data_IF_392128445703
#
_entry.id   IF_392128445703
#
_cell.length_a   1.000
_cell.length_b   1.000
_cell.length_c   1.000
_cell.angle_alpha   90.00
_cell.angle_beta   90.00
_cell.angle_gamma   90.00
#
_symmetry.space_group_name_H-M   'P 1'
#
loop_
_entity.id
_entity.type
_entity.pdbx_description
1 polymer ?
#
# COMPACT_ATOMS: atom_id res chain seq x y z
N UNK A 1 17.25 -51.61 -18.13
CA UNK A 1 17.73 -50.91 -19.66
C UNK A 1 18.69 -49.58 -18.65
N UNK A 2 20.06 -49.78 -18.36
CA UNK A 2 20.53 -48.44 -17.81
C UNK A 2 21.51 -47.81 -18.63
N UNK A 3 21.49 -46.44 -18.72
CA UNK A 3 22.17 -45.48 -19.71
C UNK A 3 22.72 -44.64 -18.47
N UNK A 4 24.27 -45.05 -18.49
CA UNK A 4 25.34 -44.38 -17.74
C UNK A 4 25.86 -43.38 -18.46
N UNK A 5 25.83 -41.78 -17.80
CA UNK A 5 26.67 -40.56 -18.81
C UNK A 5 27.75 -40.17 -18.01
N UNK A 6 29.31 -40.00 -19.16
CA UNK A 6 30.13 -40.39 -18.66
C UNK A 6 30.83 -38.73 -17.52
N UNK A 7 31.27 -39.10 -16.81
CA UNK A 7 32.19 -38.02 -16.03
C UNK A 7 33.36 -37.50 -17.01
N UNK A 8 33.42 -36.19 -17.09
CA UNK A 8 34.84 -35.31 -17.72
C UNK A 8 35.93 -34.51 -16.64
N UNK A 9 36.98 -34.76 -17.25
CA UNK A 9 37.56 -34.44 -15.57
C UNK A 9 38.38 -32.90 -16.50
N UNK A 10 39.41 -32.23 -15.35
CA UNK A 10 40.04 -31.30 -15.46
C UNK A 10 40.72 -30.86 -16.89
N UNK A 11 40.87 -29.26 -16.57
CA UNK A 11 42.66 -28.72 -16.74
C UNK A 11 42.42 -26.97 -15.78
N UNK A 12 43.73 -27.52 -14.88
CA UNK A 12 44.12 -26.76 -14.67
C UNK A 12 45.25 -25.69 -15.16
N UNK A 13 45.12 -24.32 -16.01
CA UNK A 13 46.28 -23.89 -16.16
C UNK A 13 46.10 -22.37 -15.53
N UNK A 14 47.37 -22.25 -14.97
CA UNK A 14 47.66 -21.34 -14.14
C UNK A 14 48.59 -20.67 -14.52
N UNK A 15 48.88 -19.41 -15.02
CA UNK A 15 49.70 -18.67 -16.03
C UNK A 15 50.41 -17.13 -14.60
N UNK A 16 51.21 -17.16 -14.68
CA UNK A 16 51.80 -15.94 -13.93
C UNK A 16 51.85 -14.56 -14.71
N UNK A 17 52.15 -13.15 -13.53
CA UNK A 17 53.22 -12.24 -13.44
C UNK A 17 52.94 -11.37 -15.16
N UNK A 18 52.74 -9.96 -14.91
CA UNK A 18 53.50 -9.19 -15.64
C UNK A 18 52.80 -7.73 -14.98
N UNK A 19 54.33 -6.85 -14.81
CA UNK A 19 54.02 -5.73 -13.97
C UNK A 19 54.12 -4.20 -14.42
N UNK A 20 53.99 -3.30 -14.52
CA UNK A 20 54.17 -2.01 -14.86
C UNK A 20 53.52 -1.37 -15.92
N UNK A 21 53.08 -0.31 -15.64
CA UNK A 21 52.45 1.10 -16.59
C UNK A 21 51.91 1.97 -16.14
N UNK A 22 51.98 2.90 -15.14
CA UNK A 22 51.44 3.93 -14.88
C UNK A 22 50.92 5.09 -15.96
N UNK A 23 49.44 5.44 -16.12
CA UNK A 23 49.48 6.52 -16.33
C UNK A 23 47.90 6.88 -15.60
N UNK A 24 48.43 8.05 -14.62
CA UNK A 24 47.24 8.72 -13.99
C UNK A 24 46.56 9.63 -14.74
N UNK A 25 45.35 9.13 -15.90
CA UNK A 25 44.38 10.13 -16.29
C UNK A 25 43.44 10.15 -14.67
N UNK A 26 43.37 11.34 -15.10
CA UNK A 26 42.41 11.86 -13.96
C UNK A 26 41.05 11.86 -15.09
N UNK A 27 40.36 10.83 -15.23
CA UNK A 27 38.99 10.68 -16.21
C UNK A 27 38.07 10.15 -14.54
N UNK A 28 37.46 12.08 -14.34
CA UNK A 28 36.47 11.34 -13.48
C UNK A 28 35.48 10.72 -13.97
N UNK A 29 35.14 9.65 -12.89
CA UNK A 29 33.79 8.45 -13.68
C UNK A 29 33.59 8.95 -14.00
N UNK A 30 32.15 9.00 -14.92
CA UNK A 30 31.13 9.40 -15.34
C UNK A 30 29.77 9.32 -14.18
N UNK A 31 29.50 10.19 -13.49
CA UNK A 31 28.74 10.74 -12.50
C UNK A 31 27.59 9.54 -12.38
N UNK A 32 27.51 8.35 -12.11
CA UNK A 32 26.23 7.27 -12.35
C UNK A 32 25.06 8.28 -11.60
N UNK A 33 24.01 8.40 -12.17
CA UNK A 33 22.70 9.25 -12.20
C UNK A 33 22.43 8.44 -10.59
N UNK A 34 22.86 9.18 -9.07
CA UNK A 34 22.59 9.18 -7.69
C UNK A 34 20.62 9.36 -7.83
N UNK A 35 19.89 8.75 -8.32
CA UNK A 35 18.21 8.65 -8.46
C UNK A 35 18.27 7.77 -7.24
N UNK A 36 18.42 6.83 -7.22
CA UNK A 36 17.86 5.88 -6.16
C UNK A 36 18.21 6.34 -4.76
N UNK A 37 19.52 6.63 -4.04
CA UNK A 37 20.09 7.03 -2.52
C UNK A 37 18.16 8.65 -1.91
N UNK A 38 18.19 9.32 -2.93
CA UNK A 38 17.87 10.87 -1.90
C UNK A 38 16.41 9.92 -2.10
N UNK A 39 15.49 8.87 -2.03
CA UNK A 39 13.72 8.51 -2.36
C UNK A 39 14.21 7.18 -0.91
N UNK A 40 15.02 6.29 -0.84
CA UNK A 40 14.72 5.73 0.29
C UNK A 40 15.44 6.25 1.83
N UNK A 41 16.20 7.73 1.53
CA UNK A 41 16.59 8.75 2.57
C UNK A 41 15.22 9.29 2.92
N UNK A 42 14.41 9.84 2.27
CA UNK A 42 13.27 10.11 2.48
C UNK A 42 12.46 9.86 2.94
N UNK A 43 12.33 8.38 2.98
CA UNK A 43 11.32 7.06 3.66
C UNK A 43 12.05 7.24 5.14
N UNK A 44 12.93 7.69 5.48
CA UNK A 44 14.03 7.12 6.62
C UNK A 44 13.75 8.24 7.50
N UNK A 45 13.57 9.71 7.07
CA UNK A 45 14.10 10.76 7.89
C UNK A 45 12.23 11.19 8.54
N UNK A 46 11.19 10.43 8.26
CA UNK A 46 9.50 11.10 9.43
C UNK A 46 9.33 10.66 10.12
N UNK A 47 10.43 9.23 10.58
CA UNK A 47 10.24 8.23 12.06
C UNK A 47 10.47 8.98 13.45
N UNK A 48 11.32 10.09 13.27
CA UNK A 48 11.80 11.07 14.35
C UNK A 48 11.16 11.60 15.47
N UNK A 49 9.76 12.14 15.13
CA UNK A 49 9.33 13.10 15.95
C UNK A 49 8.16 12.95 16.90
N UNK A 50 8.10 11.76 17.77
CA UNK A 50 7.19 11.58 18.22
C UNK A 50 7.44 11.71 19.53
N UNK A 51 6.68 13.19 19.92
CA UNK A 51 6.16 13.63 20.95
C UNK A 51 5.53 12.83 22.36
N UNK A 52 6.33 12.11 23.09
CA UNK A 52 5.40 11.64 24.25
C UNK A 52 5.06 12.57 25.21
N UNK A 53 3.97 12.49 25.29
CA UNK A 53 2.55 13.32 26.35
C UNK A 53 2.84 12.72 27.41
N UNK A 54 3.21 12.75 28.69
CA UNK A 54 2.56 12.17 29.82
C UNK A 54 1.47 12.74 30.29
N UNK A 55 0.10 12.49 30.23
CA UNK A 55 -1.24 13.52 30.90
C UNK A 55 -1.11 12.34 32.37
N UNK A 56 -0.38 13.48 33.14
CA UNK A 56 -1.13 12.95 34.64
C UNK A 56 -2.29 13.43 35.47
N UNK A 57 -3.24 12.96 35.52
CA UNK A 57 -3.94 13.64 35.72
C UNK A 57 -4.87 12.99 37.33
N UNK A 58 -4.27 13.82 38.32
CA UNK A 58 -4.65 13.70 39.73
C UNK A 58 -5.98 13.68 39.66
N UNK A 59 -6.87 13.09 39.64
CA UNK A 59 -8.58 13.53 40.48
C UNK A 59 -8.50 13.04 41.52
N UNK A 60 -8.89 14.16 42.44
CA UNK A 60 -8.60 14.15 43.95
C UNK A 60 -9.77 13.47 44.41
N UNK A 61 -9.98 12.34 44.58
CA UNK A 61 -11.04 11.69 44.78
C UNK A 61 -11.74 11.42 46.06
N UNK A 62 -12.33 13.01 47.02
CA UNK A 62 -13.39 12.64 47.83
C UNK A 62 -14.77 11.94 48.10
N UNK A 63 -14.38 10.70 47.43
CA UNK A 63 -15.24 9.97 47.68
C UNK A 63 -15.61 9.58 49.19
N UNK A 64 -16.88 9.86 49.65
CA UNK A 64 -17.11 9.38 50.99
C UNK A 64 -17.22 8.08 50.97
N UNK A 65 -16.21 8.00 52.36
CA UNK A 65 -16.13 6.58 53.32
C UNK A 65 -17.25 5.72 52.88
N UNK A 66 -16.65 4.84 51.66
CA UNK A 66 -17.49 3.38 51.86
C UNK A 66 -17.27 2.58 52.58
N UNK A 67 -16.08 2.46 53.22
CA UNK A 67 -15.95 1.33 54.22
C UNK A 67 -16.02 1.27 56.11
N UNK A 68 -17.63 1.99 56.39
CA UNK A 68 -18.56 1.99 57.40
C UNK A 68 -18.98 0.68 56.89
N UNK A 69 -18.54 -0.81 58.35
CA UNK A 69 -18.99 -2.07 58.36
C UNK A 69 -20.79 -1.95 58.23
N UNK A 70 -21.39 -2.57 57.20
CA UNK A 70 -22.92 -2.01 57.02
C UNK A 70 -24.28 -2.70 55.61
N UNK A 71 -25.09 -3.10 55.90
CA UNK A 71 -25.76 -3.25 54.41
C UNK A 71 -25.42 -2.94 53.45
N UNK A 72 -25.03 -1.26 53.26
CA UNK A 72 -24.75 -0.67 51.84
C UNK A 72 -23.08 -1.23 51.52
N UNK A 73 -22.71 -1.62 52.18
CA UNK A 73 -21.41 -2.17 51.63
C UNK A 73 -21.38 -3.35 50.81
N UNK A 74 -22.10 -4.16 51.17
CA UNK A 74 -22.67 -5.45 50.39
C UNK A 74 -23.26 -5.40 49.00
N UNK A 75 -23.97 -4.09 49.05
CA UNK A 75 -24.80 -3.63 47.91
C UNK A 75 -23.69 -3.41 47.29
N UNK A 76 -23.13 -1.96 47.70
CA UNK A 76 -22.08 -1.37 46.90
C UNK A 76 -21.22 -2.66 45.70
N UNK A 77 -20.28 -3.61 46.86
CA UNK A 77 -19.76 -4.72 46.41
C UNK A 77 -20.66 -5.35 44.96
N UNK A 78 -22.07 -5.46 45.44
CA UNK A 78 -22.45 -6.15 44.03
C UNK A 78 -23.03 -5.47 42.76
N UNK A 79 -22.78 -4.15 43.22
CA UNK A 79 -23.58 -3.55 41.69
C UNK A 79 -21.81 -2.93 40.89
N UNK A 80 -20.37 -2.92 41.87
CA UNK A 80 -19.53 -2.86 41.18
C UNK A 80 -19.05 -4.12 40.50
N UNK A 81 -19.19 -5.52 40.95
CA UNK A 81 -19.44 -6.79 40.21
C UNK A 81 -19.90 -6.88 39.35
N UNK A 82 -21.25 -6.85 39.59
CA UNK A 82 -22.40 -6.53 38.56
C UNK A 82 -21.63 -5.68 37.18
N UNK A 83 -21.57 -4.39 37.73
CA UNK A 83 -21.10 -3.90 36.90
C UNK A 83 -19.52 -4.06 36.06
N UNK A 84 -18.49 -4.46 36.76
CA UNK A 84 -16.95 -5.22 35.78
C UNK A 84 -17.70 -6.29 35.56
N UNK A 85 -19.08 -7.23 35.35
CA UNK A 85 -19.21 -8.24 34.67
C UNK A 85 -19.89 -8.23 33.70
N UNK A 86 -20.72 -7.11 33.48
CA UNK A 86 -21.19 -6.33 32.60
C UNK A 86 -20.08 -5.76 31.38
N UNK A 87 -19.56 -4.85 31.99
CA UNK A 87 -18.30 -4.18 30.94
C UNK A 87 -17.09 -5.16 30.40
N UNK A 88 -17.16 -6.39 31.21
CA UNK A 88 -16.05 -7.90 30.75
C UNK A 88 -17.22 -8.73 29.41
N UNK A 89 -18.16 -8.77 29.41
CA UNK A 89 -19.21 -9.36 28.25
C UNK A 89 -19.12 -8.46 27.26
N UNK A 90 -19.36 -6.96 27.34
CA UNK A 90 -19.85 -5.77 26.24
C UNK A 90 -18.67 -5.84 25.36
N UNK A 91 -16.98 -5.98 26.15
CA UNK A 91 -15.69 -6.09 25.69
C UNK A 91 -15.97 -7.24 24.59
N UNK A 92 -15.83 -8.40 25.47
CA UNK A 92 -15.79 -9.63 24.81
C UNK A 92 -16.52 -9.15 23.72
N UNK A 93 -18.06 -9.30 23.57
CA UNK A 93 -18.81 -9.40 21.94
C UNK A 93 -18.30 -8.52 21.30
N UNK A 94 -17.80 -7.20 21.63
CA UNK A 94 -17.01 -6.33 20.69
C UNK A 94 -16.12 -7.00 19.77
N UNK A 95 -15.05 -7.54 20.62
CA UNK A 95 -13.67 -8.13 20.33
C UNK A 95 -14.07 -9.09 19.45
N UNK A 96 -15.21 -10.02 19.78
CA UNK A 96 -16.17 -11.23 18.77
C UNK A 96 -16.45 -10.07 17.15
N UNK A 97 -16.96 -9.61 17.43
CA UNK A 97 -18.00 -8.60 16.50
C UNK A 97 -16.71 -8.09 15.83
N UNK A 98 -15.68 -7.44 15.77
CA UNK A 98 -14.84 -6.58 15.58
C UNK A 98 -13.55 -8.01 14.51
N UNK A 99 -13.23 -9.20 15.72
CA UNK A 99 -12.52 -10.19 14.77
C UNK A 99 -13.54 -10.82 13.25
N UNK A 100 -14.47 -10.83 13.96
CA UNK A 100 -15.66 -11.39 12.29
C UNK A 100 -15.48 -10.40 11.38
N UNK A 101 -15.67 -8.96 11.63
CA UNK A 101 -14.87 -8.06 10.66
C UNK A 101 -14.10 -8.16 9.79
N UNK A 102 -12.94 -8.31 10.36
CA UNK A 102 -11.53 -8.67 9.97
C UNK A 102 -11.49 -9.87 9.12
N UNK A 103 -11.75 -10.53 9.99
CA UNK A 103 -11.77 -12.03 9.05
C UNK A 103 -12.36 -12.00 7.55
N UNK A 104 -13.76 -11.07 7.51
CA UNK A 104 -14.63 -11.08 6.50
C UNK A 104 -13.62 -10.46 5.56
N UNK A 105 -12.59 -9.14 6.08
CA UNK A 105 -11.87 -8.31 4.76
C UNK A 105 -11.34 -9.04 4.55
N UNK A 106 -10.65 -9.60 5.26
CA UNK A 106 -9.11 -10.65 5.15
C UNK A 106 -9.92 -11.55 3.88
N UNK A 107 -11.12 -12.19 3.66
CA UNK A 107 -11.47 -13.00 2.93
C UNK A 107 -11.83 -12.80 1.84
N UNK A 108 -12.17 -11.20 1.73
CA UNK A 108 -12.57 -10.67 0.80
C UNK A 108 -11.16 -10.47 -0.31
N UNK A 109 -10.83 -9.64 0.74
CA UNK A 109 -8.64 -9.44 -0.34
C UNK A 109 -8.42 -10.80 -0.80
N UNK A 110 -8.91 -11.54 -0.17
CA UNK A 110 -8.37 -13.43 -1.26
C UNK A 110 -8.89 -13.28 -1.94
N UNK A 111 -10.07 -13.55 -1.73
CA UNK A 111 -10.98 -13.29 -2.99
C UNK A 111 -10.66 -11.88 -3.95
N UNK A 112 -9.65 -11.89 -4.64
CA UNK A 112 -9.62 -10.64 -5.83
C UNK A 112 -10.73 -10.56 -6.59
N UNK A 113 -10.96 -11.80 -7.17
CA UNK A 113 -11.93 -11.81 -7.76
C UNK A 113 -13.55 -11.14 -7.50
N UNK A 114 -13.45 -11.39 -5.98
CA UNK A 114 -14.74 -10.41 -5.75
C UNK A 114 -14.77 -8.93 -5.21
N UNK A 115 -13.30 -8.42 -4.99
CA UNK A 115 -12.89 -7.38 -4.74
C UNK A 115 -13.38 -6.43 -6.40
N UNK A 116 -12.59 -7.11 -6.96
CA UNK A 116 -13.14 -6.76 -8.40
C UNK A 116 -13.98 -6.82 -8.77
N UNK A 117 -15.08 -6.98 -8.96
CA UNK A 117 -15.82 -7.36 -8.73
C UNK A 117 -17.52 -6.68 -8.48
N UNK A 118 -16.65 -6.19 -7.20
CA UNK A 118 -16.99 -4.95 -6.49
C UNK A 118 -17.16 -3.69 -7.38
N UNK A 119 -15.84 -3.22 -7.77
CA UNK A 119 -15.06 -1.76 -8.43
C UNK A 119 -15.24 -1.80 -9.42
N UNK A 120 -15.92 -2.59 -10.46
CA UNK A 120 -16.38 -3.08 -12.10
C UNK A 120 -18.25 -2.64 -11.79
N UNK A 121 -18.32 -2.96 -10.84
CA UNK A 121 -19.96 -2.61 -10.73
C UNK A 121 -20.17 -0.89 -10.85
N UNK A 122 -21.77 -1.22 -11.38
CA UNK A 122 -22.17 0.10 -11.58
C UNK A 122 -22.78 0.95 -9.68
N UNK A 123 -22.66 0.20 -8.94
CA UNK A 123 -23.44 0.11 -7.76
C UNK A 123 -22.33 0.54 -7.01
N UNK A 124 -22.74 1.90 -6.31
CA UNK A 124 -21.62 2.70 -5.44
C UNK A 124 -21.83 2.42 -4.44
N UNK A 125 -22.62 1.72 -3.75
CA UNK A 125 -22.40 0.86 -2.44
C UNK A 125 -21.46 -0.52 -2.71
N UNK A 126 -21.37 -0.78 -3.40
CA UNK A 126 -20.17 -1.88 -3.82
C UNK A 126 -19.04 -1.52 -3.34
N UNK A 127 -19.06 -0.44 -4.22
CA UNK A 127 -17.48 0.38 -3.72
C UNK A 127 -17.01 0.32 -2.67
N UNK A 128 -18.09 1.71 -2.29
CA UNK A 128 -17.96 1.62 -0.47
C UNK A 128 -17.54 0.48 0.23
N UNK A 129 -18.42 -0.73 0.00
CA UNK A 129 -17.83 -1.94 0.83
C UNK A 129 -16.63 -2.59 0.83
N UNK A 130 -16.14 -2.40 -0.58
CA UNK A 130 -14.86 -2.97 -1.25
C UNK A 130 -13.89 -1.85 -0.57
N UNK A 131 -13.76 -0.77 -0.43
CA UNK A 131 -12.97 -0.11 0.25
C UNK A 131 -12.67 0.19 1.54
N UNK A 132 -14.13 0.35 2.33
CA UNK A 132 -14.21 -0.25 3.91
C UNK A 132 -13.34 -1.64 3.65
N UNK A 133 -13.79 -2.51 3.08
CA UNK A 133 -13.29 -3.79 3.81
C UNK A 133 -10.90 -3.86 3.30
N UNK A 134 -10.99 -3.11 2.11
CA UNK A 134 -9.61 -3.07 2.07
C UNK A 134 -8.83 -1.62 3.44
N UNK A 135 -9.65 -0.94 3.42
CA UNK A 135 -9.06 -0.18 5.08
C UNK A 135 -9.33 -0.83 6.12
N UNK A 136 -9.67 -1.49 5.80
CA UNK A 136 -9.57 -2.56 7.47
C UNK A 136 -8.45 -3.27 7.33
N UNK A 137 -8.50 -3.99 6.19
CA UNK A 137 -7.11 -4.95 6.19
C UNK A 137 -5.73 -4.09 6.23
N UNK A 138 -6.11 -2.91 5.56
CA UNK A 138 -4.72 -1.93 5.71
C UNK A 138 -4.44 -1.08 7.48
N UNK A 139 -5.06 -1.05 8.13
CA UNK A 139 -5.13 -0.37 9.34
C UNK A 139 -4.88 -1.89 10.74
N UNK A 140 -5.69 -2.35 10.73
CA UNK A 140 -5.70 -3.48 11.87
C UNK A 140 -5.91 -5.40 11.74
N UNK A 141 -4.92 -5.58 10.31
CA UNK A 141 -4.16 -6.40 10.03
C UNK A 141 -2.92 -6.27 10.96
N UNK A 142 -2.64 -7.76 11.50
CA UNK A 142 -1.07 -7.64 12.63
C UNK A 142 -0.57 -8.80 11.41
N UNK A 143 -0.72 -9.23 10.11
CA UNK A 143 -0.19 -9.45 9.15
C UNK A 143 0.14 -8.85 8.30
N UNK A 144 1.71 -8.08 8.30
CA UNK A 144 2.79 -6.86 6.96
C UNK A 144 1.96 -7.59 5.42
N UNK A 145 1.59 -9.13 5.60
CA UNK A 145 1.74 -9.30 3.81
C UNK A 145 0.27 -8.77 3.51
N UNK A 146 -0.58 -8.79 4.86
CA UNK A 146 -2.27 -8.08 4.23
C UNK A 146 -2.31 -6.93 4.01
N UNK A 147 -1.33 -5.98 5.07
CA UNK A 147 -1.62 -4.54 4.72
C UNK A 147 -0.47 -4.48 3.30
N UNK A 148 0.55 -5.21 2.88
CA UNK A 148 0.76 -4.68 1.32
C UNK A 148 -0.14 -4.91 0.42
N UNK A 149 -0.86 -6.30 0.90
CA UNK A 149 -2.23 -6.72 -0.10
C UNK A 149 -3.40 -5.69 -0.60
N UNK A 150 -3.36 -5.33 0.87
CA UNK A 150 -4.11 -3.96 0.82
C UNK A 150 -4.10 -2.79 0.15
N UNK A 151 -3.08 -2.18 0.58
CA UNK A 151 -2.37 -0.82 0.02
C UNK A 151 -2.32 -0.97 -1.43
N UNK A 152 -1.65 -2.64 -2.27
CA UNK A 152 -1.89 -2.81 -3.54
C UNK A 152 -3.17 -2.50 -4.47
N UNK A 153 -4.05 -3.19 -3.38
CA UNK A 153 -5.43 -3.06 -3.82
C UNK A 153 -6.39 -1.59 -4.19
N UNK A 154 -5.89 -1.01 -3.19
CA UNK A 154 -6.34 0.69 -2.79
C UNK A 154 -5.72 1.24 -4.43
N UNK A 155 -4.43 0.98 -4.54
CA UNK A 155 -3.96 1.67 -5.40
C UNK A 155 -4.10 0.92 -6.93
N UNK A 156 -4.33 0.10 -7.15
CA UNK A 156 -4.81 -0.89 -8.26
C UNK A 156 -6.68 -0.75 -8.65
N UNK A 157 -7.22 -0.11 -7.12
CA UNK A 157 -8.68 0.28 -7.65
C UNK A 157 -8.55 1.73 -7.95
N UNK A 158 -7.48 2.68 -7.57
CA UNK A 158 -7.48 3.78 -8.11
C UNK A 158 -7.15 4.27 -9.81
N UNK A 159 -6.26 3.49 -10.08
CA UNK A 159 -5.69 3.01 -11.30
C UNK A 159 -6.89 2.63 -12.39
N UNK A 160 -7.17 1.59 -11.80
CA UNK A 160 -8.71 0.90 -12.95
C UNK A 160 -9.77 1.56 -12.89
N UNK A 161 -10.71 2.14 -12.00
CA UNK A 161 -11.93 3.29 -11.39
C UNK A 161 -11.19 4.36 -10.73
N UNK A 162 -10.82 5.23 -11.21
CA UNK A 162 -10.09 6.65 -10.58
C UNK A 162 -11.31 7.56 -10.02
N UNK A 163 -11.91 7.62 -10.60
CA UNK A 163 -13.52 8.75 -9.93
C UNK A 163 -13.56 8.04 -8.70
N UNK A 164 -14.18 6.30 -9.19
CA UNK A 164 -15.36 6.05 -8.71
C UNK A 164 -14.88 5.21 -7.24
N UNK A 165 -13.27 4.51 -7.24
CA UNK A 165 -12.80 4.09 -6.39
C UNK A 165 -12.50 5.38 -5.23
N UNK A 166 -11.74 6.38 -6.04
CA UNK A 166 -11.54 7.77 -4.99
C UNK A 166 -12.75 8.50 -4.07
N UNK A 167 -13.79 8.11 -5.15
CA UNK A 167 -15.03 9.03 -4.00
C UNK A 167 -15.57 8.56 -3.69
N UNK A 168 -15.48 6.89 -3.64
CA UNK A 168 -15.87 5.64 -2.64
C UNK A 168 -15.12 5.78 -1.19
N UNK A 169 -13.99 5.60 -1.33
CA UNK A 169 -12.82 6.26 -0.35
C UNK A 169 -13.20 7.01 0.80
N UNK A 170 -13.33 8.42 -0.24
CA UNK A 170 -13.50 9.72 0.62
C UNK A 170 -14.95 9.75 0.80
N UNK A 171 -15.90 9.21 0.83
CA UNK A 171 -17.03 9.08 1.46
C UNK A 171 -17.05 7.72 2.70
N UNK A 172 -16.31 7.21 2.66
CA UNK A 172 -15.85 5.95 3.94
C UNK A 172 -15.57 6.54 4.45
N UNK A 173 -14.16 7.60 4.23
CA UNK A 173 -13.83 8.01 5.41
C UNK A 173 -14.20 9.31 6.12
N UNK A 174 -15.55 9.72 5.22
CA UNK A 174 -16.28 11.28 5.62
C UNK A 174 -17.34 10.28 6.61
N UNK A 175 -18.16 9.32 6.61
CA UNK A 175 -18.72 8.51 7.24
C UNK A 175 -18.05 8.30 8.51
N UNK A 176 -16.72 7.83 8.61
CA UNK A 176 -16.16 7.50 9.80
C UNK A 176 -15.66 8.70 10.77
N UNK A 177 -16.04 9.71 10.10
CA UNK A 177 -15.23 11.29 10.52
C UNK A 177 -13.66 11.14 10.81
N UNK A 178 -13.18 10.41 9.73
CA UNK A 178 -11.68 10.41 9.85
C UNK A 178 -10.87 10.98 8.65
N UNK A 179 -10.05 11.66 8.94
CA UNK A 179 -9.24 12.21 7.63
C UNK A 179 -8.31 11.29 6.86
N UNK A 180 -7.81 11.06 5.84
CA UNK A 180 -7.36 10.14 5.04
C UNK A 180 -5.50 10.43 5.23
N UNK A 181 -5.02 11.36 5.73
CA UNK A 181 -4.22 11.78 5.92
C UNK A 181 -3.54 10.62 7.53
N UNK A 182 -4.43 11.32 8.25
CA UNK A 182 -4.65 10.33 9.94
C UNK A 182 -5.00 9.27 9.66
N UNK A 183 -5.40 8.37 8.90
CA UNK A 183 -5.66 7.05 8.35
C UNK A 183 -4.44 6.32 8.12
N UNK A 184 -3.92 7.07 7.03
CA UNK A 184 -2.55 6.59 6.52
C UNK A 184 -1.52 6.55 7.49
N UNK A 185 -1.83 7.72 8.08
CA UNK A 185 -0.79 8.14 9.61
C UNK A 185 -0.75 6.37 10.13
N UNK A 186 -1.80 6.28 11.17
CA UNK A 186 -2.12 5.07 11.55
C UNK A 186 -1.68 3.58 11.20
N UNK A 187 -1.96 3.84 10.08
CA UNK A 187 -1.09 2.33 9.43
C UNK A 187 0.72 1.92 9.95
N UNK A 188 1.09 2.72 10.32
CA UNK A 188 2.57 2.89 10.72
C UNK A 188 2.26 2.46 12.30
N UNK A 189 2.60 1.38 12.78
CA UNK A 189 2.81 0.57 14.00
C UNK A 189 3.66 1.03 14.98
N UNK A 190 3.41 1.95 16.29
CA UNK A 190 4.25 2.37 17.21
C UNK A 190 5.30 0.66 17.44
N UNK A 191 6.41 0.44 17.49
CA UNK A 191 7.50 -0.29 17.89
C UNK A 191 7.99 -1.69 16.62
N UNK A 192 7.30 -0.92 15.58
CA UNK A 192 7.84 -2.25 14.55
C UNK A 192 8.87 -1.41 13.59
N UNK A 193 10.37 -1.56 14.23
CA UNK A 193 11.63 -0.66 13.70
C UNK A 193 11.86 -0.62 12.41
N UNK A 194 11.43 -2.27 11.56
CA UNK A 194 12.22 -2.41 10.42
C UNK A 194 10.73 -2.93 9.82
N UNK A 195 9.76 -1.82 8.59
CA UNK A 195 9.07 -2.27 7.52
C UNK A 195 10.28 -2.75 6.55
N UNK A 196 9.76 -3.46 5.72
CA UNK A 196 10.40 -3.67 4.57
C UNK A 196 9.93 -2.71 3.26
N UNK A 197 11.24 -2.62 2.02
CA UNK A 197 10.86 -1.76 1.52
C UNK A 197 9.46 -1.93 0.77
N UNK A 198 9.26 -2.91 0.35
CA UNK A 198 7.88 -3.28 -0.54
C UNK A 198 6.77 -2.87 0.26
N UNK A 199 6.86 -2.88 1.59
CA UNK A 199 5.56 -2.18 2.96
C UNK A 199 5.40 -0.95 2.66
N UNK A 200 7.03 -0.06 2.62
CA UNK A 200 6.87 1.15 2.46
C UNK A 200 6.49 1.97 1.18
N UNK A 201 7.00 1.44 0.15
CA UNK A 201 6.60 1.61 -1.39
C UNK A 201 4.93 1.55 -1.48
N UNK A 202 4.60 0.68 -1.31
CA UNK A 202 2.73 0.64 -1.34
C UNK A 202 2.13 1.15 -0.17
N UNK A 203 2.49 1.16 0.79
CA UNK A 203 2.05 2.16 2.06
C UNK A 203 2.20 4.06 1.39
N UNK A 204 3.24 4.56 1.07
CA UNK A 204 3.34 5.61 0.66
C UNK A 204 2.33 5.79 -0.85
N UNK A 205 2.39 4.93 -2.04
CA UNK A 205 1.25 5.30 -2.54
C UNK A 205 -0.47 5.03 -2.23
N UNK A 206 -0.68 4.08 -1.39
CA UNK A 206 -1.80 3.79 -0.94
C UNK A 206 -2.21 5.03 -0.20
N UNK A 207 -1.24 5.57 0.86
CA UNK A 207 -1.47 7.04 1.81
C UNK A 207 -2.03 8.43 0.62
N UNK A 208 -1.03 8.28 -0.43
CA UNK A 208 -1.50 9.42 -1.72
C UNK A 208 -2.85 9.44 -2.22
N UNK A 209 -3.21 8.06 -2.45
CA UNK A 209 -4.70 7.68 -3.03
C UNK A 209 -5.67 8.67 -1.81
N UNK A 210 -5.68 8.55 -0.59
CA UNK A 210 -6.07 8.84 0.14
C UNK A 210 -6.22 10.18 1.06
N UNK A 211 -5.03 10.90 0.08
CA UNK A 211 -4.88 12.68 0.65
C UNK A 211 -5.41 13.05 -0.11
N UNK A 212 -6.31 14.20 0.59
CA UNK A 212 -7.17 15.28 0.32
C UNK A 212 -6.36 16.55 0.29
N UNK A 213 -5.10 16.99 0.43
CA UNK A 213 -4.64 18.05 -0.02
C UNK A 213 -4.36 18.47 -1.14
N UNK A 214 -4.14 20.02 -1.66
CA UNK A 214 -4.89 20.21 -2.61
C UNK A 214 -3.68 20.03 -3.48
N UNK A 215 -2.32 19.75 -3.20
CA UNK A 215 -1.35 19.56 -4.06
C UNK A 215 -1.21 18.28 -4.96
N UNK A 216 -1.64 17.24 -4.20
CA UNK A 216 -1.74 15.13 -5.26
C UNK A 216 -3.16 15.58 -5.62
N UNK A 217 -4.40 17.24 -5.34
CA UNK A 217 -5.61 16.83 -6.01
C UNK A 217 -5.50 17.24 -8.05
N UNK A 218 -4.12 17.93 -8.57
CA UNK A 218 -4.49 17.71 -9.38
C UNK A 218 -3.70 16.93 -10.54
N UNK A 219 -3.20 15.93 -10.01
CA UNK A 219 -2.62 14.19 -10.32
C UNK A 219 -3.95 13.64 -10.82
N UNK A 220 -4.81 13.57 -9.73
CA UNK A 220 -6.25 12.58 -9.94
C UNK A 220 -7.00 13.17 -10.74
N UNK A 221 -7.07 14.89 -10.91
CA UNK A 221 -8.18 15.48 -11.36
C UNK A 221 -7.99 15.36 -12.69
N UNK A 222 -6.52 15.22 -13.01
CA UNK A 222 -6.30 14.85 -14.32
C UNK A 222 -6.63 13.54 -14.75
N UNK A 223 -6.96 12.47 -13.67
CA UNK A 223 -7.14 10.89 -14.08
C UNK A 223 -8.75 10.94 -14.72
N UNK A 224 -9.91 11.62 -14.01
CA UNK A 224 -11.06 11.54 -14.78
C UNK A 224 -11.53 11.23 -15.95
N UNK A 225 -10.23 11.85 -17.20
CA UNK A 225 -9.92 11.22 -18.35
C UNK A 225 -9.95 9.77 -18.80
N UNK A 226 -9.71 9.06 -17.54
CA UNK A 226 -9.56 7.29 -17.46
C UNK A 226 -10.82 7.10 -17.11
N UNK A 227 -11.75 7.28 -16.67
CA UNK A 227 -12.54 7.10 -16.25
C UNK A 227 -13.41 5.93 -17.64
N UNK A 228 -13.99 4.84 -17.15
CA UNK A 228 -14.60 3.80 -18.62
C UNK A 228 -13.52 3.98 -19.86
N UNK A 229 -12.32 4.38 -19.91
CA UNK A 229 -11.57 3.76 -20.92
C UNK A 229 -11.10 2.12 -20.81
N UNK A 230 -11.17 1.60 -21.84
CA UNK A 230 -10.72 0.57 -22.21
C UNK A 230 -8.85 0.33 -21.32
N UNK A 231 -8.58 -0.81 -20.96
CA UNK A 231 -6.91 -0.86 -20.60
C UNK A 231 -6.03 -0.74 -22.16
N UNK A 232 -5.39 -0.54 -22.31
CA UNK A 232 -4.16 -0.62 -23.37
C UNK A 232 -5.01 0.61 -24.86
N UNK A 233 -5.80 1.57 -24.42
CA UNK A 233 -6.54 1.66 -26.10
C UNK A 233 -6.41 3.82 -26.09
N UNK A 234 -5.36 4.13 -24.77
CA UNK A 234 -5.06 5.52 -25.25
C UNK A 234 -3.92 5.80 -25.78
N UNK A 235 -3.67 7.32 -26.84
CA UNK A 235 -2.48 7.25 -27.18
C UNK A 235 -1.77 8.06 -25.97
N UNK A 236 -0.84 8.38 -26.22
CA UNK A 236 0.51 8.86 -25.57
C UNK A 236 0.12 10.54 -25.25
N UNK A 237 -0.46 11.01 -25.72
CA UNK A 237 -1.06 12.21 -25.76
C UNK A 237 -1.85 12.70 -24.15
N UNK A 238 -3.05 11.67 -24.15
CA UNK A 238 -3.69 11.84 -23.00
C UNK A 238 -2.75 11.81 -21.56
N UNK A 239 -1.68 11.41 -21.71
CA UNK A 239 -1.12 11.20 -20.42
C UNK A 239 0.12 12.52 -19.65
N UNK A 240 0.49 13.50 -21.32
CA UNK A 240 0.78 14.85 -20.91
C UNK A 240 0.41 15.66 -19.65
N UNK A 241 -0.87 15.49 -19.32
CA UNK A 241 -1.61 16.46 -18.46
C UNK A 241 -1.26 15.58 -17.12
N UNK A 242 -1.46 14.33 -16.86
CA UNK A 242 -0.91 13.92 -16.19
C UNK A 242 0.59 13.60 -15.23
N UNK A 243 1.34 13.75 -16.20
CA UNK A 243 2.73 13.63 -15.81
C UNK A 243 3.16 15.40 -15.66
N UNK A 244 2.77 16.13 -16.33
CA UNK A 244 2.78 17.91 -15.94
C UNK A 244 2.25 18.06 -14.30
N UNK A 245 1.11 17.12 -14.29
CA UNK A 245 0.53 17.49 -12.94
C UNK A 245 0.87 16.53 -11.43
N UNK A 246 2.30 16.16 -11.65
CA UNK A 246 3.04 15.41 -10.84
C UNK A 246 4.00 15.81 -9.95
N UNK A 247 3.77 16.17 -8.84
CA UNK A 247 4.64 17.00 -8.08
C UNK A 247 5.78 16.86 -7.48
N UNK A 248 5.36 15.36 -7.35
CA UNK A 248 6.48 14.75 -6.40
C UNK A 248 7.10 13.52 -7.36
N UNK A 249 8.30 12.20 -6.79
CA UNK A 249 8.61 10.97 -7.18
C UNK A 249 6.94 10.24 -6.99
N UNK A 250 6.40 10.47 -6.09
CA UNK A 250 5.13 9.20 -5.82
C UNK A 250 4.24 9.73 -6.65
N UNK A 251 3.65 10.96 -6.99
CA UNK A 251 3.12 11.22 -7.94
C UNK A 251 3.18 10.86 -9.68
N UNK A 252 4.62 10.68 -9.62
CA UNK A 252 5.05 10.54 -10.73
C UNK A 252 4.73 8.82 -10.94
N UNK A 253 5.32 8.16 -9.98
CA UNK A 253 4.80 6.56 -10.12
C UNK A 253 3.77 6.40 -10.29
N UNK A 254 2.72 6.75 -9.62
CA UNK A 254 1.00 6.74 -9.91
C UNK A 254 1.11 6.83 -11.64
N UNK A 255 1.47 8.28 -11.90
CA UNK A 255 1.29 8.32 -13.46
C UNK A 255 1.61 7.30 -14.57
N UNK A 256 3.07 6.75 -14.08
CA UNK A 256 3.35 5.74 -14.59
C UNK A 256 2.64 4.49 -15.06
N UNK A 257 2.10 4.86 -13.62
CA UNK A 257 1.15 3.16 -13.44
C UNK A 257 0.09 3.68 -14.22
N UNK A 258 -0.37 4.68 -14.31
CA UNK A 258 -1.52 4.87 -15.33
C UNK A 258 -0.78 4.53 -16.76
N UNK A 259 -0.07 5.13 -17.47
CA UNK A 259 0.63 5.13 -18.79
C UNK A 259 0.63 3.88 -18.99
N UNK A 260 1.09 2.87 -18.07
CA UNK A 260 1.39 1.70 -18.27
C UNK A 260 0.11 0.71 -18.43
N UNK A 261 -0.91 0.98 -17.84
CA UNK A 261 -2.53 0.48 -17.63
C UNK A 261 -3.03 0.89 -19.19
N UNK A 262 -2.98 2.14 -19.13
CA UNK A 262 -3.90 2.63 -20.69
C UNK A 262 -3.40 2.77 -21.40
N UNK A 263 -1.83 2.96 -21.81
CA UNK A 263 -1.27 3.31 -23.23
C UNK A 263 -1.68 2.38 -23.92
N UNK A 264 -1.79 2.24 -25.33
CA UNK A 264 -1.67 1.11 -25.87
C UNK A 264 -0.68 0.91 -27.07
N UNK A 265 0.68 1.29 -26.37
CA UNK A 265 2.26 0.55 -26.73
C UNK A 265 2.67 1.42 -28.23
N UNK A 266 1.77 2.42 -28.34
CA UNK A 266 2.30 3.12 -29.92
C UNK A 266 3.12 3.68 -29.71
N UNK A 267 4.12 3.81 -30.63
CA UNK A 267 4.84 4.88 -30.73
C UNK A 267 6.35 4.32 -30.42
N UNK A 268 7.40 5.88 -30.31
CA UNK A 268 8.95 5.53 -30.16
C UNK A 268 9.21 5.52 -28.80
N UNK A 269 8.60 5.75 -27.91
CA UNK A 269 8.85 5.77 -26.54
C UNK A 269 8.55 4.38 -25.45
N UNK A 270 7.58 3.40 -26.43
CA UNK A 270 7.69 1.90 -26.12
C UNK A 270 8.99 1.29 -25.71
N UNK A 271 10.09 1.12 -26.49
CA UNK A 271 11.34 1.26 -26.17
C UNK A 271 12.10 1.70 -25.01
N UNK A 272 11.81 2.79 -24.68
CA UNK A 272 12.10 3.55 -23.47
C UNK A 272 11.77 3.12 -21.88
N UNK A 273 10.19 3.09 -22.00
CA UNK A 273 9.31 2.69 -20.81
C UNK A 273 9.85 0.72 -20.70
N UNK A 274 10.23 -0.15 -21.54
CA UNK A 274 10.25 -1.34 -21.24
C UNK A 274 12.05 -1.73 -21.02
N UNK A 275 12.66 -0.60 -21.58
CA UNK A 275 14.11 -0.46 -20.97
C UNK A 275 14.20 -0.16 -19.36
N UNK A 276 13.28 0.99 -19.13
CA UNK A 276 13.62 1.35 -17.76
C UNK A 276 13.16 0.41 -17.00
N UNK A 277 12.01 -0.03 -17.01
CA UNK A 277 11.16 -0.32 -15.98
C UNK A 277 11.20 -2.16 -15.55
N UNK A 278 12.00 -3.07 -16.74
CA UNK A 278 12.02 -4.53 -15.94
C UNK A 278 13.21 -4.66 -15.37
N UNK A 279 13.46 -4.60 -13.91
CA UNK A 279 14.62 -5.01 -12.93
C UNK A 279 14.44 -6.43 -13.32
N UNK A 280 15.45 -7.21 -13.35
CA UNK A 280 15.94 -8.30 -14.20
C UNK A 280 14.98 -9.98 -13.48
N UNK A 281 14.67 -9.67 -12.43
CA UNK A 281 14.34 -10.82 -11.76
C UNK A 281 12.29 -10.56 -11.05
N UNK A 282 11.66 -9.89 -10.91
CA UNK A 282 10.42 -9.95 -10.88
C UNK A 282 9.52 -9.57 -11.38
N UNK A 283 9.83 -9.27 -12.55
CA UNK A 283 8.76 -8.02 -13.51
C UNK A 283 8.69 -8.92 -15.12
N UNK A 284 9.70 -9.98 -14.97
CA UNK A 284 9.44 -10.79 -16.73
C UNK A 284 8.01 -11.67 -16.79
N UNK A 285 7.29 -12.00 -15.61
CA UNK A 285 5.91 -12.08 -15.56
C UNK A 285 4.52 -10.74 -16.19
N UNK A 286 5.34 -9.91 -16.34
CA UNK A 286 4.30 -8.51 -16.31
C UNK A 286 4.07 -8.42 -18.44
N UNK A 287 5.15 -8.86 -18.86
CA UNK A 287 5.77 -8.35 -19.99
C UNK A 287 5.08 -9.75 -21.38
N UNK A 288 4.96 -11.17 -20.44
CA UNK A 288 4.00 -11.88 -21.09
C UNK A 288 2.69 -11.99 -19.74
N UNK A 289 2.64 -10.99 -19.37
CA UNK A 289 1.25 -11.22 -18.94
C UNK A 289 0.25 -10.67 -19.66
N UNK A 290 0.89 -9.22 -20.41
CA UNK A 290 -0.06 -8.10 -21.06
C UNK A 290 0.07 -8.95 -22.65
N UNK A 291 0.72 -9.69 -22.98
CA UNK A 291 0.60 -10.61 -24.08
C UNK A 291 -0.54 -12.01 -24.17
N UNK A 292 -0.44 -12.18 -22.23
CA UNK A 292 -1.46 -13.09 -22.47
C UNK A 292 -2.83 -13.05 -22.12
N UNK A 293 -3.12 -11.53 -21.72
CA UNK A 293 -4.47 -10.60 -21.45
C UNK A 293 -4.83 -10.68 -22.15
N UNK A 294 -3.92 -10.20 -23.60
CA UNK A 294 -4.28 -9.60 -25.26
C UNK A 294 -4.85 -11.19 -25.74
N UNK A 295 -4.57 -12.45 -25.29
CA UNK A 295 -4.97 -13.68 -25.64
C UNK A 295 -6.44 -14.06 -24.80
N UNK A 296 -6.53 -13.71 -24.07
CA UNK A 296 -7.92 -14.19 -22.34
C UNK A 296 -8.73 -12.76 -23.17
N UNK A 297 -8.40 -12.11 -23.47
CA UNK A 297 -9.77 -10.90 -23.21
C UNK A 297 -10.30 -11.00 -25.43
N UNK A 298 -9.81 -11.83 -25.97
CA UNK A 298 -9.76 -12.20 -27.34
C UNK A 298 -11.53 -13.36 -27.18
N UNK A 299 -11.71 -14.05 -26.16
CA UNK A 299 -12.02 -14.71 -25.87
C UNK A 299 -12.91 -14.49 -24.91
N UNK A 300 -13.49 -13.19 -24.53
CA UNK A 300 -14.98 -13.28 -23.90
C UNK A 300 -15.21 -11.76 -25.17
#
# INVERSE_FOLDING_TARGET
MSLATPHEEMTDSNCDASNDGATHSNDDPPEDPQFTSSFLDKLRRDDASAISYSYYSTVSTNYTMSNLPGTGRNLGNFYSWAGAALERRLGQLAERADAKKREEAVSALQSKRGLYRMFWGDDPREHGKACKMLLICANRSDNIGVQIDAFREIVWGVIKCPTKVRSALMRVLERQKEVGETVASSWKRPGVVDYTLEWLYWHDMASRCLSTSSDHKALFDATAQFDGAKFQSLDFSRFEELLLSSSDTTDLIIALRFITSYWDGDGPLFFLFTSYFDPPNHFHHFGKSCRRLRENERLW
#
